data_IF_996223210116
#
_entry.id   IF_996223210116
#
_cell.length_a   1.000
_cell.length_b   1.000
_cell.length_c   1.000
_cell.angle_alpha   90.00
_cell.angle_beta   90.00
_cell.angle_gamma   90.00
#
_symmetry.space_group_name_H-M   'P 1'
#
loop_
_entity.id
_entity.type
_entity.pdbx_description
1 polymer ?
#
# COMPACT_ATOMS: atom_id res chain seq x y z
N UNK A 1 -8.52 -21.48 -1.00
CA UNK A 1 -9.98 -21.47 -1.69
C UNK A 1 -9.35 -19.57 -2.24
N UNK A 2 -9.14 -19.57 -3.63
CA UNK A 2 -9.16 -18.12 -3.89
C UNK A 2 -9.90 -17.34 -4.80
N UNK A 3 -9.51 -16.22 -4.05
CA UNK A 3 -10.93 -15.03 -4.83
C UNK A 3 -9.73 -13.86 -4.90
N UNK A 4 -10.36 -13.48 -6.08
CA UNK A 4 -9.48 -12.33 -6.97
C UNK A 4 -10.67 -10.54 -6.51
N UNK A 5 -9.44 -9.99 -6.35
CA UNK A 5 -10.27 -8.53 -5.89
C UNK A 5 -9.23 -7.62 -6.63
N UNK A 6 -9.84 -6.31 -6.34
CA UNK A 6 -8.93 -4.99 -7.10
C UNK A 6 -8.36 -3.92 -5.75
N UNK A 7 -7.43 -3.65 -5.17
CA UNK A 7 -6.97 -2.43 -4.47
C UNK A 7 -7.83 -1.62 -4.74
N UNK A 8 -8.33 -1.00 -4.05
CA UNK A 8 -9.44 0.48 -4.56
C UNK A 8 -8.93 1.21 -2.90
N UNK A 9 -8.44 2.43 -3.19
CA UNK A 9 -8.00 3.32 -1.57
C UNK A 9 -7.35 2.53 -0.94
N UNK A 10 -8.35 2.33 0.43
CA UNK A 10 -7.89 2.06 1.84
C UNK A 10 -8.49 0.46 1.43
N UNK A 11 -9.63 0.04 0.65
CA UNK A 11 -10.12 -1.25 0.47
C UNK A 11 -10.25 -2.25 -0.75
N UNK A 12 -10.47 -3.24 -0.78
CA UNK A 12 -10.76 -4.55 -1.62
C UNK A 12 -12.01 -4.64 -2.30
N UNK A 13 -11.85 -4.26 -3.74
CA UNK A 13 -13.45 -4.61 -4.63
C UNK A 13 -13.25 -6.44 -4.88
N UNK A 14 -14.05 -7.07 -4.40
CA UNK A 14 -14.59 -8.15 -3.98
C UNK A 14 -15.02 -9.19 -4.98
N UNK A 15 -14.23 -9.38 -5.74
CA UNK A 15 -14.77 -10.24 -7.22
C UNK A 15 -15.32 -11.84 -6.58
N UNK A 16 -16.08 -12.01 -5.67
CA UNK A 16 -16.67 -12.75 -5.31
C UNK A 16 -18.50 -13.18 -5.98
N UNK A 17 -19.57 -14.12 -5.94
CA UNK A 17 -20.37 -14.08 -6.80
C UNK A 17 -21.12 -12.97 -6.86
N UNK A 18 -21.21 -12.56 -4.79
CA UNK A 18 -22.14 -11.88 -4.91
C UNK A 18 -21.94 -10.15 -5.18
N UNK A 19 -20.32 -10.05 -4.69
CA UNK A 19 -20.07 -8.83 -4.91
C UNK A 19 -19.80 -7.96 -6.15
N UNK A 20 -18.74 -8.77 -7.13
CA UNK A 20 -19.07 -8.81 -8.52
C UNK A 20 -17.71 -7.85 -8.92
N UNK A 21 -16.97 -7.30 -8.13
CA UNK A 21 -15.95 -5.95 -8.23
C UNK A 21 -16.77 -4.72 -8.24
N UNK A 22 -18.03 -4.73 -7.41
CA UNK A 22 -18.79 -3.66 -7.17
C UNK A 22 -18.37 -3.00 -5.35
N UNK A 23 -18.83 -4.37 -4.76
CA UNK A 23 -18.65 -3.79 -3.21
C UNK A 23 -16.95 -3.80 -2.44
N UNK A 24 -16.84 -2.33 -2.35
CA UNK A 24 -15.45 -1.96 -1.72
C UNK A 24 -15.82 -2.73 -0.17
N UNK A 25 -14.82 -3.69 0.53
CA UNK A 25 -14.67 -4.45 1.44
C UNK A 25 -13.56 -3.89 2.17
N UNK A 26 -13.25 -4.17 3.90
CA UNK A 26 -11.70 -4.26 4.34
C UNK A 26 -11.26 -5.73 4.03
N UNK A 27 -10.03 -5.89 4.85
CA UNK A 27 -9.33 -7.30 4.54
C UNK A 27 -9.65 -8.04 5.26
N UNK A 28 -10.46 -7.90 6.54
CA UNK A 28 -11.30 -9.34 6.78
C UNK A 28 -12.18 -9.75 6.32
N UNK A 29 -12.98 -8.39 6.14
CA UNK A 29 -14.60 -9.19 5.15
C UNK A 29 -14.00 -10.09 3.28
N UNK A 30 -12.91 -9.43 3.18
CA UNK A 30 -12.17 -9.99 1.84
C UNK A 30 -11.77 -11.43 2.12
N UNK A 31 -11.27 -11.41 3.00
CA UNK A 31 -10.76 -12.84 3.84
C UNK A 31 -11.94 -14.03 3.70
N UNK A 32 -13.17 -13.67 4.37
CA UNK A 32 -14.37 -14.07 5.02
C UNK A 32 -15.33 -14.52 3.65
N UNK A 33 -14.89 -13.65 2.58
CA UNK A 33 -15.67 -14.06 1.12
C UNK A 33 -15.09 -15.20 0.20
N UNK A 34 -13.52 -15.34 0.94
CA UNK A 34 -13.16 -16.39 0.09
C UNK A 34 -13.33 -17.46 1.00
N UNK A 35 -14.01 -17.80 2.14
CA UNK A 35 -14.54 -18.74 2.90
C UNK A 35 -12.90 -18.91 3.91
N UNK A 36 -12.48 -18.11 4.04
CA UNK A 36 -11.22 -18.00 5.15
C UNK A 36 -11.52 -17.25 6.21
N UNK A 37 -10.40 -17.84 7.46
CA UNK A 37 -10.95 -16.55 8.87
C UNK A 37 -9.62 -16.83 9.04
N UNK A 38 -8.59 -16.31 9.18
CA UNK A 38 -7.36 -15.70 10.20
C UNK A 38 -7.41 -14.38 11.06
N UNK A 39 -6.33 -14.44 11.76
CA UNK A 39 -6.08 -13.53 12.48
C UNK A 39 -5.36 -11.96 12.06
N UNK A 40 -4.91 -12.31 11.06
CA UNK A 40 -4.00 -11.19 10.36
C UNK A 40 -4.51 -11.42 8.67
N UNK A 41 -5.58 -11.23 8.15
CA UNK A 41 -5.56 -11.15 7.20
C UNK A 41 -4.72 -10.18 5.88
N UNK A 42 -4.46 -9.34 6.51
CA UNK A 42 -3.23 -8.70 5.43
C UNK A 42 -2.21 -9.58 5.07
N UNK A 43 -1.74 -10.89 5.64
CA UNK A 43 -0.67 -11.70 5.61
C UNK A 43 -1.15 -13.08 4.63
N UNK A 44 -2.50 -13.12 4.19
CA UNK A 44 -3.05 -13.95 3.61
C UNK A 44 -3.69 -13.50 2.62
N UNK A 45 -3.56 -12.07 1.62
CA UNK A 45 -4.03 -11.64 0.83
C UNK A 45 -2.56 -11.48 0.33
N UNK A 46 -2.97 -12.00 -1.05
CA UNK A 46 -1.21 -11.49 -1.97
C UNK A 46 -1.68 -11.41 -3.24
N UNK A 47 -0.47 -10.52 -3.34
CA UNK A 47 -0.57 -10.13 -5.46
C UNK A 47 0.11 -11.29 -5.95
N UNK A 48 -0.42 -10.69 -7.60
CA UNK A 48 -0.30 -11.98 -8.51
C UNK A 48 1.23 -12.40 -8.31
N UNK A 49 2.11 -11.22 -7.84
CA UNK A 49 4.14 -11.80 -7.66
C UNK A 49 4.62 -12.85 -6.33
N UNK A 50 2.79 -13.01 -6.13
CA UNK A 50 3.29 -13.97 -4.64
C UNK A 50 3.74 -13.32 -3.37
N UNK A 51 3.42 -11.71 -3.66
CA UNK A 51 3.78 -11.11 -2.17
C UNK A 51 2.53 -11.22 -1.40
N UNK A 52 2.80 -10.93 0.01
CA UNK A 52 1.64 -10.57 0.50
C UNK A 52 1.39 -9.30 0.74
N UNK A 53 0.29 -8.21 0.82
CA UNK A 53 -0.15 -7.39 1.58
C UNK A 53 0.95 -6.91 2.87
N UNK A 54 0.95 -7.05 3.66
CA UNK A 54 2.04 -6.84 4.41
C UNK A 54 3.50 -7.07 4.13
N UNK A 55 4.07 -8.12 3.34
CA UNK A 55 5.20 -8.41 2.89
C UNK A 55 5.53 -7.16 1.58
N UNK A 56 4.81 -6.67 1.04
CA UNK A 56 4.80 -5.28 0.12
C UNK A 56 4.94 -3.98 0.93
N UNK A 57 3.87 -3.89 2.13
CA UNK A 57 4.40 -2.75 3.22
C UNK A 57 5.68 -2.67 4.00
N UNK A 58 5.92 -3.88 4.33
CA UNK A 58 7.30 -3.84 5.07
C UNK A 58 8.42 -3.75 4.30
N UNK A 59 8.31 -4.15 2.98
CA UNK A 59 9.50 -3.75 2.13
C UNK A 59 9.43 -2.18 1.64
N UNK A 60 8.00 -1.09 1.40
CA UNK A 60 8.07 -0.28 1.13
C UNK A 60 8.52 0.76 2.28
N UNK A 61 8.35 0.30 3.81
CA UNK A 61 8.93 0.70 4.63
C UNK A 61 10.48 0.99 4.88
N UNK A 62 10.92 -0.23 4.47
CA UNK A 62 12.16 -0.37 4.35
C UNK A 62 13.19 0.52 3.35
N UNK A 63 12.45 0.92 2.18
CA UNK A 63 12.99 1.13 1.00
C UNK A 63 13.31 2.77 1.27
N UNK A 64 14.88 3.23 1.04
CA UNK A 64 15.07 4.40 0.94
C UNK A 64 14.46 5.56 -0.05
N UNK A 65 14.40 6.81 0.35
CA UNK A 65 13.27 7.64 -0.02
C UNK A 65 13.43 8.15 -1.55
N UNK A 66 15.02 7.85 -1.40
CA UNK A 66 15.61 8.08 -3.09
C UNK A 66 14.80 6.51 -4.45
N UNK A 67 14.47 5.71 -4.08
CA UNK A 67 14.46 4.86 -4.96
C UNK A 67 12.62 4.56 -4.57
N UNK A 68 12.32 5.33 -3.40
CA UNK A 68 10.64 4.64 -3.00
C UNK A 68 9.70 4.74 -4.05
N UNK A 69 9.79 5.68 -4.99
CA UNK A 69 8.90 5.54 -6.25
C UNK A 69 9.01 4.45 -7.18
N UNK A 70 10.40 4.24 -7.41
CA UNK A 70 10.48 2.94 -8.10
C UNK A 70 10.53 1.60 -7.64
N UNK A 71 10.36 1.59 -6.51
CA UNK A 71 10.21 0.41 -5.49
C UNK A 71 8.26 -0.23 -5.64
N UNK A 72 7.45 1.41 -5.50
CA UNK A 72 6.34 0.99 -5.78
C UNK A 72 5.64 0.94 -6.80
N UNK A 73 6.84 1.11 -7.94
CA UNK A 73 5.88 0.72 -9.21
C UNK A 73 6.19 -0.80 -9.54
N UNK A 74 7.32 -1.84 -8.89
CA UNK A 74 7.60 -3.09 -8.86
C UNK A 74 7.39 -3.35 -7.97
N UNK A 75 7.26 -3.49 -6.79
CA UNK A 75 6.41 -4.55 -5.59
C UNK A 75 5.33 -4.92 -5.72
N UNK A 76 4.75 -4.50 -6.23
CA UNK A 76 3.23 -4.89 -6.45
C UNK A 76 2.76 -5.87 -7.49
N UNK A 77 3.65 -6.37 -8.83
CA UNK A 77 3.74 -7.28 -9.28
C UNK A 77 2.94 -6.71 -10.28
N UNK A 78 2.40 -5.84 -10.17
CA UNK A 78 0.63 -5.14 -10.84
C UNK A 78 0.81 -3.63 -11.18
N UNK A 79 0.36 -4.11 -12.24
CA UNK A 79 -0.10 -1.98 -12.43
C UNK A 79 -0.45 -1.44 -11.51
N UNK A 80 0.28 -0.37 -11.04
CA UNK A 80 -0.54 0.99 -10.53
C UNK A 80 -1.24 1.78 -11.13
N UNK A 81 -2.29 2.31 -10.01
CA UNK A 81 -2.74 3.59 -10.70
C UNK A 81 -1.82 4.64 -10.99
N UNK A 82 -1.84 5.14 -11.78
CA UNK A 82 -0.60 6.00 -12.37
C UNK A 82 -1.50 7.52 -11.80
N UNK A 83 -2.71 7.91 -11.98
CA UNK A 83 -3.28 8.63 -11.54
C UNK A 83 -2.81 9.38 -9.73
N UNK A 84 -3.27 7.94 -8.97
CA UNK A 84 -3.51 8.14 -8.08
C UNK A 84 -2.27 8.45 -7.50
N UNK A 85 -1.19 7.64 -8.08
CA UNK A 85 0.14 7.62 -7.93
C UNK A 85 1.02 8.94 -7.77
N UNK A 86 0.35 9.60 -8.87
CA UNK A 86 0.85 10.78 -8.83
C UNK A 86 0.86 12.10 -7.68
N UNK A 87 -0.71 11.93 -7.67
CA UNK A 87 -1.34 12.71 -6.60
C UNK A 87 -0.72 12.44 -5.31
N UNK A 88 -0.90 10.80 -4.98
CA UNK A 88 0.35 10.51 -3.45
C UNK A 88 1.84 11.02 -3.73
N UNK A 89 2.58 10.77 -4.75
CA UNK A 89 4.12 11.19 -4.81
C UNK A 89 4.15 12.73 -4.49
N UNK A 90 3.30 13.94 -4.85
CA UNK A 90 3.18 15.14 -5.07
C UNK A 90 2.68 15.28 -3.20
N UNK A 91 1.81 14.59 -2.68
CA UNK A 91 1.27 14.95 -1.67
C UNK A 91 2.43 14.43 0.02
N UNK A 92 3.29 12.82 -0.73
CA UNK A 92 4.25 12.25 -0.05
C UNK A 92 5.48 13.81 0.14
N UNK A 93 6.22 14.41 -1.34
CA UNK A 93 7.15 15.36 -1.43
C UNK A 93 6.87 16.44 -0.64
N UNK A 94 5.34 16.96 -0.53
CA UNK A 94 5.19 18.21 -0.21
C UNK A 94 5.54 18.38 1.49
N UNK A 95 4.83 16.85 1.89
CA UNK A 95 4.93 16.70 3.73
C UNK A 95 6.41 16.22 3.82
N UNK A 96 7.18 15.91 2.99
CA UNK A 96 8.89 15.62 3.60
C UNK A 96 9.72 17.20 3.71
N UNK A 97 9.38 18.15 2.82
CA UNK A 97 9.85 19.24 2.39
C UNK A 97 9.22 20.17 3.79
N UNK A 98 8.51 19.92 4.35
CA UNK A 98 7.69 20.34 5.36
C UNK A 98 8.37 20.05 6.87
N UNK A 99 8.42 18.77 7.00
CA UNK A 99 9.22 17.81 8.00
C UNK A 99 10.45 18.52 8.02
N UNK A 100 11.13 18.45 7.30
CA UNK A 100 12.42 18.74 7.11
C UNK A 100 12.03 20.32 7.25
N UNK A 101 11.54 21.14 6.87
CA UNK A 101 11.35 22.94 7.25
C UNK A 101 11.70 22.86 8.73
N UNK A 102 10.63 22.01 9.88
CA UNK A 102 10.10 21.57 11.08
C UNK A 102 11.40 21.89 11.98
N UNK A 103 11.75 20.37 11.24
CA UNK A 103 12.64 19.57 12.36
C UNK A 103 14.61 19.59 11.77
N UNK A 104 14.60 20.22 10.26
CA UNK A 104 16.04 20.82 9.63
C UNK A 104 16.97 21.79 10.08
N UNK A 105 16.11 22.52 10.78
CA UNK A 105 16.88 23.64 11.87
C UNK A 105 17.20 22.94 13.32
N UNK A 106 17.29 22.05 13.42
CA UNK A 106 17.89 21.55 14.93
C UNK A 106 19.28 20.94 14.76
N UNK A 107 19.71 20.48 13.33
CA UNK A 107 21.12 20.02 13.40
C UNK A 107 22.00 21.14 13.01
N UNK A 108 21.74 22.14 12.45
CA UNK A 108 22.71 23.71 12.74
C UNK A 108 23.22 24.36 14.18
N UNK A 109 22.37 24.11 14.89
CA UNK A 109 22.67 24.38 16.16
C UNK A 109 23.10 23.66 17.68
N UNK A 110 23.89 22.26 16.88
CA UNK A 110 25.24 21.94 17.43
C UNK A 110 26.49 21.65 17.21
N UNK A 111 26.77 22.36 16.04
CA UNK A 111 28.07 22.88 15.50
C UNK A 111 28.19 24.55 15.76
N UNK A 112 28.31 24.35 17.04
CA UNK A 112 29.18 25.53 17.17
C UNK A 112 29.84 25.81 18.47
#
# INVERSE_FOLDING_TARGET
KNLLGVVKGTSYLCGCKDCKLSNAVNAYEFERHAGCKTKHPNNHIYFENGKTIYAVVQELKSTPQDILFEAIQSVTGSPINHNNFSIWKASYQAATRELQRIYGKDEVAMAS
#
